data_IF_370346070809
#
_entry.id   IF_370346070809
#
_cell.length_a   1.000
_cell.length_b   1.000
_cell.length_c   1.000
_cell.angle_alpha   90.00
_cell.angle_beta   90.00
_cell.angle_gamma   90.00
#
_symmetry.space_group_name_H-M   'P 1'
#
loop_
_entity.id
_entity.type
_entity.pdbx_description
1 polymer ?
#
# COMPACT_ATOMS: atom_id res chain seq x y z
N UNK A 1 3.19 -28.59 18.67
CA UNK A 1 4.21 -27.97 19.40
C UNK A 1 5.64 -27.64 19.02
N UNK A 2 6.23 -27.38 19.30
CA UNK A 2 7.94 -26.95 18.87
C UNK A 2 8.67 -27.98 17.96
N UNK A 3 9.00 -28.17 16.73
CA UNK A 3 9.22 -29.07 16.03
C UNK A 3 10.25 -29.04 15.10
N UNK A 4 11.63 -29.89 15.89
CA UNK A 4 13.32 -29.28 15.19
C UNK A 4 12.93 -30.12 13.75
N UNK A 5 13.51 -29.36 12.91
CA UNK A 5 14.43 -29.92 11.58
C UNK A 5 15.62 -30.82 12.10
N UNK A 6 16.53 -31.82 11.31
CA UNK A 6 16.55 -31.70 9.85
C UNK A 6 15.38 -32.50 9.13
N UNK A 7 15.37 -33.52 9.43
CA UNK A 7 14.77 -35.05 8.84
C UNK A 7 13.22 -34.68 8.32
N UNK A 8 12.66 -33.29 8.93
CA UNK A 8 11.40 -32.76 8.26
C UNK A 8 11.18 -31.80 8.39
N UNK A 9 10.29 -30.81 7.80
CA UNK A 9 10.20 -29.40 7.85
C UNK A 9 9.53 -29.55 9.30
N UNK A 10 10.26 -28.26 10.11
CA UNK A 10 10.52 -28.00 11.34
C UNK A 10 9.68 -26.23 11.62
N UNK A 11 8.91 -25.98 12.57
CA UNK A 11 8.19 -24.86 13.12
C UNK A 11 9.10 -23.62 12.80
N UNK A 12 10.33 -23.86 12.99
CA UNK A 12 11.15 -22.67 12.51
C UNK A 12 11.39 -22.36 10.83
N UNK A 13 11.04 -23.26 10.32
CA UNK A 13 11.28 -23.27 8.44
C UNK A 13 10.03 -22.66 8.31
N UNK A 14 8.77 -23.12 8.80
CA UNK A 14 7.63 -22.05 8.62
C UNK A 14 7.69 -20.83 8.87
N UNK A 15 8.46 -20.71 10.08
CA UNK A 15 7.96 -19.38 10.46
C UNK A 15 8.96 -18.20 9.90
N UNK A 16 10.19 -18.77 9.71
CA UNK A 16 11.24 -17.93 8.86
C UNK A 16 10.62 -17.74 7.17
N UNK A 17 10.41 -18.53 6.64
CA UNK A 17 9.57 -18.77 5.28
C UNK A 17 8.52 -17.54 5.30
N UNK A 18 7.95 -17.65 6.27
CA UNK A 18 6.21 -17.03 5.99
C UNK A 18 6.72 -15.55 6.62
N UNK A 19 7.22 -15.31 7.40
CA UNK A 19 8.02 -14.03 7.83
C UNK A 19 9.28 -13.60 6.46
N UNK A 20 9.70 -13.94 6.13
CA UNK A 20 10.79 -13.71 5.17
C UNK A 20 10.04 -13.10 3.94
N UNK A 21 8.83 -13.89 3.51
CA UNK A 21 7.94 -13.37 2.40
C UNK A 21 7.47 -11.90 2.51
N UNK A 22 6.38 -12.57 4.09
CA UNK A 22 5.75 -10.85 4.37
C UNK A 22 6.98 -10.10 4.25
N UNK A 23 8.04 -9.89 5.22
CA UNK A 23 8.77 -8.88 5.64
C UNK A 23 9.01 -8.53 4.08
N UNK A 24 10.00 -9.16 2.57
CA UNK A 24 9.95 -8.88 1.68
C UNK A 24 8.94 -7.76 0.74
N UNK A 25 7.99 -8.46 0.67
CA UNK A 25 7.14 -8.30 -0.23
C UNK A 25 6.27 -7.13 0.88
N UNK A 26 5.89 -6.83 1.80
CA UNK A 26 5.51 -5.80 2.44
C UNK A 26 6.59 -4.78 2.85
N UNK A 27 7.66 -4.72 2.64
CA UNK A 27 9.09 -3.54 2.39
C UNK A 27 9.58 -3.36 1.26
N UNK A 28 9.27 -4.15 0.54
CA UNK A 28 9.75 -3.84 -1.54
C UNK A 28 8.77 -3.07 -1.98
N UNK A 29 7.07 -3.27 -1.76
CA UNK A 29 6.20 -3.04 -2.16
C UNK A 29 5.93 -1.30 -1.71
N UNK A 30 6.50 -1.02 -0.89
CA UNK A 30 6.51 0.63 -0.56
C UNK A 30 7.39 1.63 -1.20
N UNK A 31 7.04 2.01 -2.04
CA UNK A 31 7.16 3.18 -2.93
C UNK A 31 6.89 4.34 -1.80
N UNK A 32 7.55 5.07 -0.77
CA UNK A 32 7.17 5.99 0.35
C UNK A 32 7.39 7.34 -0.49
N UNK A 33 6.35 8.60 0.21
CA UNK A 33 6.69 9.74 -0.71
C UNK A 33 8.11 10.58 -0.51
N UNK A 34 8.47 11.55 -1.26
CA UNK A 34 10.13 11.92 -0.69
C UNK A 34 10.18 12.89 0.70
N UNK A 35 11.13 12.17 1.21
CA UNK A 35 11.54 12.91 2.44
C UNK A 35 11.56 14.23 2.47
N UNK A 36 11.73 14.99 3.41
CA UNK A 36 12.16 16.47 3.13
C UNK A 36 13.44 16.47 3.43
N UNK A 37 14.28 17.21 3.05
CA UNK A 37 15.44 17.58 3.53
C UNK A 37 15.99 17.55 4.89
N UNK A 38 15.07 17.95 5.38
CA UNK A 38 14.96 17.83 7.02
C UNK A 38 15.22 16.48 7.81
N UNK A 39 14.77 15.37 7.12
CA UNK A 39 14.20 14.51 7.92
C UNK A 39 15.63 13.25 7.60
N UNK A 40 16.21 13.02 8.85
CA UNK A 40 17.34 12.52 8.94
C UNK A 40 16.68 10.82 9.05
N UNK A 41 17.85 9.98 8.61
CA UNK A 41 17.76 8.54 8.27
C UNK A 41 16.85 7.84 9.16
N UNK A 42 17.11 7.83 10.28
CA UNK A 42 16.12 7.08 11.84
C UNK A 42 14.27 7.58 11.01
N UNK A 43 14.06 8.66 11.04
CA UNK A 43 12.71 8.96 10.75
C UNK A 43 12.34 8.32 9.34
N UNK A 44 13.35 8.31 8.04
CA UNK A 44 12.96 7.55 7.23
C UNK A 44 12.30 6.15 6.92
N UNK A 45 13.59 5.60 8.14
CA UNK A 45 13.62 3.96 8.45
C UNK A 45 11.97 4.18 9.31
N UNK A 46 11.48 4.57 10.33
CA UNK A 46 10.51 4.62 11.21
C UNK A 46 9.42 5.17 10.33
N UNK A 47 9.44 5.61 9.55
CA UNK A 47 8.54 5.70 8.19
C UNK A 47 8.23 4.80 7.52
N UNK A 48 9.50 4.05 7.32
CA UNK A 48 9.04 3.09 6.30
C UNK A 48 8.32 1.62 7.18
N UNK A 49 8.79 1.44 8.55
CA UNK A 49 8.44 0.73 9.23
C UNK A 49 6.66 0.50 9.78
N UNK A 50 6.63 1.88 10.07
CA UNK A 50 5.06 2.40 10.32
C UNK A 50 4.53 1.89 8.67
N UNK A 51 4.35 2.20 7.82
CA UNK A 51 3.53 2.20 6.62
C UNK A 51 3.37 0.11 6.75
N UNK A 52 5.16 -0.66 6.58
CA UNK A 52 5.18 -2.23 6.93
C UNK A 52 4.24 -2.70 7.46
N UNK A 53 3.99 -2.29 8.57
CA UNK A 53 2.59 -2.33 9.29
C UNK A 53 1.87 -2.20 9.09
N UNK A 54 0.78 -1.00 8.43
CA UNK A 54 -0.23 -1.42 7.81
C UNK A 54 -0.16 -2.09 6.73
N UNK A 55 0.88 -2.35 5.96
CA UNK A 55 0.54 -3.06 5.22
C UNK A 55 0.58 -4.80 5.12
N UNK A 56 1.19 -4.84 6.39
CA UNK A 56 1.10 -6.24 7.18
C UNK A 56 -0.51 -6.56 7.75
N UNK A 57 -1.37 -5.12 8.30
CA UNK A 57 -2.26 -5.64 8.52
C UNK A 57 -3.46 -5.46 7.61
N UNK A 58 -3.15 -4.33 6.46
CA UNK A 58 -4.34 -4.50 5.38
C UNK A 58 -3.57 -4.20 4.18
N UNK A 59 -2.97 -5.39 3.76
CA UNK A 59 -2.21 -5.05 2.02
C UNK A 59 -3.47 -4.56 1.18
N UNK A 60 -4.69 -4.87 1.15
CA UNK A 60 -5.66 -4.54 0.44
C UNK A 60 -5.80 -2.99 -0.13
N UNK A 61 -5.33 -1.92 1.48
CA UNK A 61 -5.64 -1.16 1.83
C UNK A 61 -4.16 0.02 1.27
N UNK A 62 -3.19 -0.73 0.89
CA UNK A 62 -2.24 -0.83 0.33
C UNK A 62 -2.24 -0.49 -1.03
N UNK A 63 -3.38 -1.68 -1.82
CA UNK A 63 -3.19 -1.71 -2.99
C UNK A 63 -3.98 -0.54 -3.64
N UNK A 64 -5.16 -0.19 -2.94
CA UNK A 64 -5.68 0.77 -3.34
C UNK A 64 -5.00 1.82 -3.21
N UNK A 65 -4.51 2.30 -2.42
CA UNK A 65 -3.83 3.76 -2.12
C UNK A 65 -2.57 4.02 -3.48
N UNK A 66 -1.83 2.77 -4.17
CA UNK A 66 -1.08 2.28 -5.28
C UNK A 66 -2.26 2.70 -6.36
N UNK A 67 -3.31 2.15 -6.56
CA UNK A 67 -4.35 2.40 -7.43
C UNK A 67 -4.80 3.79 -7.73
N UNK A 68 -4.75 4.51 -6.86
CA UNK A 68 -4.98 6.14 -6.83
C UNK A 68 -3.99 7.05 -7.14
N UNK A 69 -3.21 6.48 -6.58
CA UNK A 69 -1.82 7.30 -6.78
C UNK A 69 -1.66 6.90 -8.75
N UNK A 70 -1.80 5.58 -9.30
CA UNK A 70 -1.48 5.55 -10.47
C UNK A 70 -2.55 6.00 -11.43
N UNK A 71 -3.98 5.99 -10.78
CA UNK A 71 -4.68 7.11 -11.66
C UNK A 71 -4.39 8.38 -11.67
N UNK A 72 -4.42 9.13 -10.73
CA UNK A 72 -3.79 10.76 -10.37
C UNK A 72 -2.70 11.22 -11.52
N UNK A 73 -1.93 9.87 -11.42
CA UNK A 73 -0.27 10.22 -11.96
C UNK A 73 -0.89 9.75 -13.49
N UNK A 74 -2.05 8.88 -14.03
CA UNK A 74 -2.37 8.61 -15.57
C UNK A 74 -3.04 9.66 -15.90
N UNK A 75 -3.64 10.13 -14.94
CA UNK A 75 -4.81 11.63 -15.28
C UNK A 75 -3.58 12.99 -15.65
N UNK A 76 -2.93 12.89 -15.13
CA UNK A 76 -2.08 14.10 -15.27
C UNK A 76 -1.08 14.13 -16.49
N UNK A 77 -1.12 12.84 -16.93
CA UNK A 77 -0.28 12.78 -18.43
C UNK A 77 -0.77 13.58 -19.97
N UNK A 78 -2.09 13.43 -20.02
CA UNK A 78 -3.13 14.52 -20.85
C UNK A 78 -2.80 15.43 -20.69
N UNK A 79 -3.70 15.97 -19.12
CA UNK A 79 -3.35 17.38 -18.50
C UNK A 79 -2.01 18.41 -19.21
N UNK A 80 -0.74 17.54 -18.69
CA UNK A 80 0.43 18.62 -18.84
C UNK A 80 0.67 18.37 -20.22
N UNK A 81 0.39 17.25 -21.33
CA UNK A 81 0.81 17.04 -22.41
C UNK A 81 0.20 18.36 -23.41
N UNK A 82 -1.39 18.80 -22.74
CA UNK A 82 -1.90 19.88 -23.13
C UNK A 82 -1.56 21.30 -23.47
N UNK A 83 -0.69 21.20 -22.15
CA UNK A 83 0.13 22.34 -21.49
C UNK A 83 1.83 22.85 -22.31
N UNK A 84 1.97 22.38 -23.52
CA UNK A 84 2.88 21.74 -24.24
C UNK A 84 4.12 21.14 -23.72
N UNK A 85 3.75 19.97 -22.96
CA UNK A 85 4.78 19.36 -22.24
C UNK A 85 4.66 17.78 -22.77
N UNK A 86 5.11 17.60 -23.77
CA UNK A 86 5.21 16.39 -24.85
C UNK A 86 5.93 15.03 -24.39
N UNK A 87 7.15 15.59 -23.31
CA UNK A 87 7.91 14.74 -22.83
C UNK A 87 7.20 13.86 -21.30
N UNK A 88 5.95 14.55 -21.26
CA UNK A 88 5.17 14.03 -19.53
C UNK A 88 5.30 12.90 -19.82
N UNK A 89 5.67 11.73 -18.60
CA UNK A 89 5.00 10.16 -18.78
C UNK A 89 4.58 9.73 -17.33
N UNK A 90 4.00 9.31 -16.93
CA UNK A 90 3.32 8.85 -16.04
C UNK A 90 4.38 9.02 -14.97
N UNK A 91 5.76 8.74 -15.17
CA UNK A 91 6.92 8.55 -13.97
C UNK A 91 6.62 10.40 -13.62
N UNK A 92 6.74 11.07 -14.73
CA UNK A 92 6.30 12.39 -14.27
C UNK A 92 5.57 12.98 -12.78
N UNK A 93 4.47 12.67 -13.67
CA UNK A 93 2.53 12.24 -12.57
C UNK A 93 2.95 11.66 -11.14
N UNK A 94 3.72 10.72 -11.00
CA UNK A 94 3.73 9.89 -10.15
C UNK A 94 5.20 10.72 -8.90
N UNK A 95 6.17 11.11 -9.65
CA UNK A 95 6.77 12.14 -9.29
C UNK A 95 6.38 13.58 -8.65
N UNK A 96 5.59 14.41 -9.28
CA UNK A 96 4.93 15.24 -8.60
C UNK A 96 4.22 14.99 -7.66
N UNK A 97 2.98 13.91 -7.82
CA UNK A 97 2.16 13.83 -6.77
C UNK A 97 3.55 13.34 -4.83
N UNK A 98 4.47 12.90 -5.44
CA UNK A 98 5.14 12.60 -4.19
C UNK A 98 6.39 13.66 -3.75
N UNK A 99 5.54 15.22 -3.88
CA UNK A 99 6.22 15.76 -3.64
C UNK A 99 7.76 16.22 -4.30
N UNK A 100 8.33 15.90 -5.44
CA UNK A 100 8.91 15.97 -6.36
C UNK A 100 9.65 16.98 -6.97
N UNK A 101 8.55 18.06 -7.12
CA UNK A 101 8.91 19.72 -7.43
C UNK A 101 8.43 20.67 -6.59
N UNK A 102 9.28 21.29 -6.59
CA UNK A 102 9.53 22.52 -5.31
C UNK A 102 9.82 23.58 -6.06
N UNK A 103 9.04 24.72 -5.08
CA UNK A 103 9.51 26.40 -5.65
C UNK A 103 9.89 26.88 -4.42
N UNK A 104 11.04 28.38 -4.27
CA UNK A 104 11.48 28.87 -3.43
C UNK A 104 10.66 30.25 -3.54
N UNK A 105 10.15 30.58 -2.14
CA UNK A 105 9.90 32.32 -2.17
C UNK A 105 10.86 33.19 -1.86
N UNK A 106 10.56 34.07 -1.74
CA UNK A 106 11.54 35.41 -1.76
C UNK A 106 11.54 35.79 0.14
N UNK A 107 11.14 34.86 0.80
CA UNK A 107 11.48 35.12 2.45
C UNK A 107 12.26 33.66 2.81
N UNK A 108 13.08 32.88 1.64
CA UNK A 108 13.83 32.01 1.62
C UNK A 108 12.67 30.85 1.98
N UNK A 109 11.29 30.50 2.01
CA UNK A 109 10.67 29.55 2.37
C UNK A 109 10.86 28.66 1.71
N UNK A 110 10.97 27.04 1.45
CA UNK A 110 10.38 26.37 0.40
C UNK A 110 9.22 25.55 0.70
N UNK A 111 8.75 25.30 -0.24
CA UNK A 111 7.28 24.79 -0.69
C UNK A 111 7.50 23.34 -1.75
N UNK A 112 6.86 22.05 -1.44
CA UNK A 112 6.65 21.01 -2.44
C UNK A 112 5.15 20.61 -3.09
N UNK A 113 5.16 20.88 -4.34
CA UNK A 113 3.91 21.26 -5.14
C UNK A 113 3.21 19.54 -5.01
N UNK A 114 1.87 19.37 -5.25
CA UNK A 114 1.87 18.10 -5.97
C UNK A 114 1.36 18.60 -7.67
N UNK A 115 0.88 17.51 -8.09
CA UNK A 115 0.38 17.67 -9.39
C UNK A 115 -0.62 18.90 -9.33
N UNK A 116 -1.58 18.62 -8.78
CA UNK A 116 -2.80 20.04 -9.32
C UNK A 116 -2.17 21.52 -9.32
N UNK A 117 -1.22 21.43 -8.06
CA UNK A 117 -0.67 22.78 -7.89
C UNK A 117 0.27 23.31 -8.83
N UNK A 118 0.99 22.12 -9.08
CA UNK A 118 2.21 22.14 -10.42
C UNK A 118 1.29 22.45 -11.51
N UNK A 119 0.50 21.71 -12.23
CA UNK A 119 -0.32 22.35 -13.05
C UNK A 119 -1.10 24.00 -13.12
N UNK A 120 -1.79 24.22 -12.00
CA UNK A 120 -2.09 25.82 -11.74
C UNK A 120 -0.79 26.48 -12.19
N UNK A 121 0.25 26.50 -11.34
CA UNK A 121 1.61 27.52 -11.74
C UNK A 121 1.68 27.50 -12.69
N UNK A 122 1.67 26.10 -13.83
CA UNK A 122 2.23 26.20 -15.38
C UNK A 122 1.01 26.89 -16.17
N UNK A 123 -0.47 26.69 -15.92
CA UNK A 123 -1.21 27.07 -16.98
C UNK A 123 -1.77 28.64 -16.31
N UNK A 124 -1.07 29.48 -15.11
CA UNK A 124 -1.08 30.86 -14.83
C UNK A 124 -0.09 31.32 -15.42
N UNK A 125 1.01 30.59 -16.30
CA UNK A 125 2.09 31.10 -16.52
C UNK A 125 3.86 31.60 -15.80
N UNK A 126 3.04 31.45 -14.36
CA UNK A 126 4.21 31.31 -12.95
C UNK A 126 5.97 30.76 -13.10
N UNK A 127 4.98 29.32 -14.07
CA UNK A 127 6.37 28.47 -13.86
C UNK A 127 6.60 27.94 -15.68
N UNK A 128 7.92 28.12 -16.18
CA UNK A 128 8.31 27.76 -17.48
C UNK A 128 8.14 26.37 -17.95
N UNK A 129 7.79 26.09 -19.16
CA UNK A 129 8.05 24.13 -19.45
C UNK A 129 9.50 23.82 -19.76
N UNK A 130 10.22 24.67 -19.82
CA UNK A 130 12.00 24.44 -19.09
C UNK A 130 12.22 24.58 -17.98
N UNK A 131 11.74 24.95 -16.95
CA UNK A 131 12.27 24.71 -15.71
C UNK A 131 11.69 23.26 -15.32
N UNK A 132 10.85 22.49 -16.16
CA UNK A 132 10.08 21.35 -15.63
C UNK A 132 10.58 20.30 -16.38
N UNK A 133 11.09 19.94 -17.62
CA UNK A 133 11.63 19.25 -18.50
C UNK A 133 12.46 18.71 -18.13
N UNK A 134 12.37 17.47 -16.96
CA UNK A 134 13.55 16.39 -16.43
C UNK A 134 13.49 15.47 -16.83
N UNK A 135 14.78 15.15 -17.55
CA UNK A 135 15.06 13.18 -17.77
C UNK A 135 14.47 12.31 -17.08
N UNK A 136 13.30 11.96 -17.68
CA UNK A 136 13.49 10.69 -16.99
C UNK A 136 14.14 9.76 -16.42
N UNK A 137 15.57 9.34 -16.96
CA UNK A 137 16.47 9.05 -16.24
C UNK A 137 17.35 9.57 -15.28
N UNK A 138 17.13 10.57 -15.17
CA UNK A 138 17.39 11.29 -13.85
C UNK A 138 16.60 11.21 -12.87
N UNK A 139 15.67 10.41 -12.95
CA UNK A 139 14.24 10.48 -12.10
C UNK A 139 14.52 9.14 -11.47
N UNK A 140 15.14 7.85 -12.35
CA UNK A 140 15.01 6.41 -12.58
C UNK A 140 16.13 5.75 -11.86
N UNK A 141 17.45 6.81 -12.20
CA UNK A 141 18.50 6.08 -12.35
C UNK A 141 19.15 5.64 -10.48
N UNK A 142 18.13 5.31 -9.73
CA UNK A 142 18.41 4.52 -8.32
C UNK A 142 17.82 3.11 -8.55
N UNK A 143 16.67 3.11 -9.71
CA UNK A 143 16.03 1.75 -9.88
C UNK A 143 16.31 0.39 -10.26
N UNK A 144 17.99 0.31 -9.86
CA UNK A 144 18.39 -1.03 -10.38
C UNK A 144 18.40 -2.00 -8.86
N UNK A 145 18.84 -1.59 -8.06
CA UNK A 145 18.88 -2.18 -6.98
C UNK A 145 17.03 -2.30 -6.20
N UNK A 146 16.30 -1.54 -6.62
CA UNK A 146 14.67 -1.96 -6.43
C UNK A 146 14.73 -3.49 -7.17
N UNK A 147 14.78 -3.11 -8.51
CA UNK A 147 14.78 -4.30 -9.59
C UNK A 147 15.05 -5.85 -8.99
N UNK A 148 16.08 -5.75 -8.62
CA UNK A 148 16.82 -6.78 -7.55
C UNK A 148 16.06 -7.05 -6.62
N UNK A 149 15.83 -6.68 -5.82
CA UNK A 149 15.14 -7.24 -4.74
C UNK A 149 13.69 -7.20 -4.77
N UNK A 150 13.06 -6.36 -5.63
CA UNK A 150 11.25 -6.96 -5.95
C UNK A 150 11.30 -8.06 -6.60
N UNK A 151 12.84 -8.76 -7.83
CA UNK A 151 12.91 -10.48 -8.50
C UNK A 151 12.47 -11.32 -7.20
N UNK A 152 13.99 -10.85 -6.21
CA UNK A 152 14.15 -11.85 -5.20
C UNK A 152 12.16 -12.15 -4.26
N UNK A 153 11.81 -10.54 -3.98
CA UNK A 153 10.58 -11.08 -3.44
C UNK A 153 9.15 -11.94 -4.09
N UNK A 154 9.41 -11.64 -5.33
CA UNK A 154 8.60 -12.56 -6.27
C UNK A 154 8.65 -14.05 -6.52
N UNK A 155 10.47 -14.14 -6.10
CA UNK A 155 10.97 -15.80 -6.53
C UNK A 155 10.33 -16.17 -4.80
N UNK A 156 10.28 -15.43 -3.44
CA UNK A 156 10.23 -15.93 -2.66
C UNK A 156 8.64 -16.24 -2.22
N UNK A 157 7.91 -15.05 -2.67
CA UNK A 157 6.54 -15.24 -2.73
C UNK A 157 6.07 -16.44 -3.76
N UNK A 158 6.66 -16.46 -4.86
CA UNK A 158 6.29 -17.56 -5.73
C UNK A 158 6.65 -19.25 -5.57
N UNK A 159 7.76 -19.24 -4.51
CA UNK A 159 8.06 -20.39 -3.77
C UNK A 159 7.29 -21.14 -2.88
N UNK A 160 6.68 -19.95 -2.27
CA UNK A 160 5.84 -20.20 -0.73
C UNK A 160 4.06 -20.41 -1.41
N UNK A 161 3.36 -19.58 -2.19
CA UNK A 161 2.37 -20.06 -3.27
C UNK A 161 2.45 -21.39 -4.10
N UNK A 162 4.02 -22.41 -4.29
CA UNK A 162 3.75 -23.12 -5.29
C UNK A 162 4.10 -24.58 -4.24
N UNK A 163 4.70 -23.98 -3.03
CA UNK A 163 4.52 -25.17 -1.68
C UNK A 163 2.75 -25.57 -1.05
N UNK A 164 2.33 -24.54 -0.88
CA UNK A 164 1.08 -24.36 -0.86
C UNK A 164 0.00 -24.99 -1.28
N UNK A 165 0.08 -24.79 -2.80
CA UNK A 165 -0.54 -25.64 -3.77
C UNK A 165 -0.56 -27.28 -3.97
N UNK A 166 0.92 -27.13 -3.65
CA UNK A 166 1.95 -28.55 -3.72
C UNK A 166 1.28 -29.14 -2.34
N UNK A 167 1.22 -28.70 -1.53
CA UNK A 167 0.43 -29.54 -0.55
C UNK A 167 -0.69 -29.56 -0.29
N UNK A 168 -1.33 -28.79 -0.65
CA UNK A 168 -2.88 -29.33 -1.49
C UNK A 168 -3.04 -30.32 -2.43
N UNK A 169 -2.59 -30.32 -2.85
CA UNK A 169 -2.82 -31.16 -4.35
C UNK A 169 -2.17 -32.88 -3.46
N UNK A 170 -1.78 -32.78 -2.66
CA UNK A 170 -1.38 -33.86 -1.71
C UNK A 170 -2.00 -34.17 -0.83
N UNK A 171 -3.15 -33.62 -0.28
CA UNK A 171 -3.90 -33.42 0.79
C UNK A 171 -3.25 -33.43 2.40
N UNK A 172 -1.89 -32.64 2.34
CA UNK A 172 -1.91 -32.16 3.14
C UNK A 172 -1.73 -30.94 4.13
N UNK A 173 -2.15 -30.59 5.46
CA UNK A 173 -2.65 -29.29 5.59
C UNK A 173 -1.32 -28.10 5.93
N UNK A 174 -1.61 -27.29 5.47
CA UNK A 174 -1.41 -25.77 5.14
C UNK A 174 -1.24 -25.17 6.48
N UNK A 175 -0.57 -24.49 7.25
CA UNK A 175 -0.04 -23.79 8.05
C UNK A 175 -1.40 -22.44 7.87
N UNK A 176 -2.31 -21.98 9.21
CA UNK A 176 -2.75 -20.49 9.18
C UNK A 176 -1.47 -19.39 8.44
N UNK A 177 -0.76 -19.48 9.17
CA UNK A 177 0.00 -18.57 8.31
C UNK A 177 0.65 -18.64 7.32
N UNK A 178 0.68 -19.27 6.74
CA UNK A 178 1.30 -20.01 5.04
C UNK A 178 -0.10 -19.63 4.06
N UNK A 179 -1.08 -19.41 4.48
CA UNK A 179 -2.11 -19.47 3.80
C UNK A 179 -2.46 -17.97 3.52
N UNK A 180 -2.39 -17.52 4.81
CA UNK A 180 -2.72 -16.07 5.19
C UNK A 180 -1.20 -15.49 4.06
N UNK A 181 -0.01 -15.91 3.88
CA UNK A 181 1.18 -15.06 3.87
C UNK A 181 0.98 -15.43 1.85
N UNK A 182 0.45 -16.44 1.37
CA UNK A 182 -0.51 -16.57 -0.03
C UNK A 182 -1.18 -15.90 -0.09
N UNK A 183 -2.21 -15.57 0.72
CA UNK A 183 -3.35 -13.95 0.64
C UNK A 183 -2.55 -12.99 0.41
N UNK A 184 -1.72 -12.31 1.16
CA UNK A 184 -0.82 -10.95 0.73
C UNK A 184 0.05 -11.03 -1.13
N UNK A 185 -0.03 -12.38 -1.59
CA UNK A 185 0.74 -12.38 -2.86
C UNK A 185 -0.21 -11.22 -3.65
N UNK A 186 -1.65 -11.35 -3.95
CA UNK A 186 -2.28 -10.46 -5.27
C UNK A 186 -1.92 -9.66 -4.92
N UNK A 187 -2.45 -9.14 -3.44
CA UNK A 187 -2.18 -7.50 -3.12
C UNK A 187 -1.00 -7.04 -3.42
N UNK A 188 0.41 -7.79 -3.03
CA UNK A 188 1.70 -7.36 -3.34
C UNK A 188 1.82 -6.96 -4.76
N UNK A 189 1.86 -8.02 -5.82
CA UNK A 189 1.78 -8.32 -7.34
C UNK A 189 0.39 -6.89 -8.10
N UNK A 190 -1.05 -6.57 -7.21
CA UNK A 190 -1.40 -5.22 -7.98
C UNK A 190 -0.69 -4.17 -7.63
N UNK A 191 -0.34 -4.02 -6.32
CA UNK A 191 0.35 -2.88 -5.88
C UNK A 191 2.12 -2.91 -6.50
N UNK A 192 2.82 -3.95 -6.56
CA UNK A 192 3.86 -3.31 -7.66
C UNK A 192 3.18 -3.32 -9.00
N UNK A 193 2.05 -3.36 -9.59
CA UNK A 193 1.48 -3.13 -11.28
C UNK A 193 1.04 -1.78 -11.51
N UNK A 194 0.41 -1.10 -10.05
CA UNK A 194 0.23 0.30 -9.80
C UNK A 194 1.40 1.15 -10.07
N UNK A 195 2.32 0.84 -9.10
CA UNK A 195 3.63 1.49 -8.86
C UNK A 195 4.72 1.06 -9.51
N UNK A 196 4.21 0.34 -10.98
CA UNK A 196 5.85 0.26 -12.00
C UNK A 196 6.03 1.10 -12.39
N UNK A 197 5.94 2.80 -12.53
CA UNK A 197 6.31 3.76 -13.07
C UNK A 197 6.49 4.86 -11.93
N UNK A 198 6.58 4.33 -10.53
CA UNK A 198 6.95 5.57 -9.66
C UNK A 198 8.07 5.00 -8.65
N UNK A 199 8.88 6.04 -8.64
CA UNK A 199 10.30 6.46 -8.40
C UNK A 199 10.51 5.75 -7.17
N UNK A 200 11.11 5.24 -7.14
CA UNK A 200 11.47 4.01 -5.91
C UNK A 200 13.32 4.66 -5.00
N UNK A 201 12.88 5.12 -3.66
CA UNK A 201 13.67 5.81 -2.67
C UNK A 201 14.84 7.16 -3.72
N UNK A 202 13.54 7.87 -4.10
CA UNK A 202 13.74 8.90 -4.36
C UNK A 202 14.00 10.05 -3.36
N UNK A 203 15.32 10.56 -3.06
CA UNK A 203 15.83 12.20 -2.38
C UNK A 203 15.80 13.05 -2.75
N UNK A 204 15.91 13.57 -3.88
CA UNK A 204 16.15 14.74 -4.69
C UNK A 204 14.59 15.32 -5.34
N UNK A 205 14.36 16.50 -4.87
CA UNK A 205 13.48 16.91 -4.99
C UNK A 205 14.34 18.08 -6.14
N UNK A 206 13.59 18.54 -7.15
CA UNK A 206 13.79 19.76 -8.61
C UNK A 206 13.17 20.77 -8.03
N UNK A 207 13.92 21.76 -8.05
CA UNK A 207 13.65 23.06 -7.65
C UNK A 207 13.14 23.62 -8.93
N UNK A 208 12.27 24.15 -8.95
CA UNK A 208 11.52 24.79 -10.25
C UNK A 208 11.59 26.07 -10.75
N UNK A 209 10.76 27.00 -9.59
CA UNK A 209 10.91 28.35 -9.44
C UNK A 209 11.25 28.75 -8.05
N UNK A 210 11.98 29.75 -8.47
CA UNK A 210 13.15 30.47 -7.42
C UNK A 210 12.46 31.62 -7.37
N UNK A 211 12.26 32.89 -5.73
CA UNK A 211 12.08 34.01 -5.60
C UNK A 211 10.58 34.40 -6.00
N UNK A 212 9.75 33.35 -5.60
CA UNK A 212 8.34 33.52 -6.01
C UNK A 212 7.58 34.69 -5.12
N UNK A 213 7.06 35.47 -4.93
CA UNK A 213 6.03 36.01 -3.88
C UNK A 213 5.05 35.48 -3.52
N UNK A 214 5.60 35.29 -2.07
CA UNK A 214 4.85 34.95 -1.03
C UNK A 214 3.11 34.41 -1.45
N UNK A 215 2.73 36.04 -1.78
CA UNK A 215 0.99 35.97 -1.48
C UNK A 215 0.61 34.84 -2.93
N UNK A 216 1.54 33.90 -3.93
CA UNK A 216 0.90 33.55 -4.57
C UNK A 216 1.05 31.90 -3.78
N UNK A 217 1.21 32.07 -2.72
CA UNK A 217 1.13 30.27 -2.19
C UNK A 217 -0.35 30.72 -1.78
N UNK A 218 -1.05 31.84 -0.77
CA UNK A 218 -2.04 32.20 -0.79
C UNK A 218 -3.15 31.83 -1.53
N UNK A 219 -3.07 32.70 -3.07
CA UNK A 219 -3.63 32.29 -3.44
C UNK A 219 -3.68 30.99 -4.06
N UNK A 220 -2.76 29.72 -4.38
CA UNK A 220 -2.50 28.68 -4.83
C UNK A 220 -3.71 27.62 -3.73
N UNK A 221 -3.67 27.86 -2.26
CA UNK A 221 -3.99 27.42 -1.57
C UNK A 221 -5.10 27.98 -1.04
N UNK A 222 -5.78 28.96 -1.29
CA UNK A 222 -7.31 28.88 -1.88
C UNK A 222 -8.08 28.38 -3.11
N UNK A 223 -7.60 28.07 -3.94
CA UNK A 223 -8.10 27.82 -5.14
C UNK A 223 -7.74 26.31 -5.54
N UNK A 224 -6.52 25.98 -5.27
CA UNK A 224 -6.05 24.67 -4.88
C UNK A 224 -5.26 23.89 -3.56
N UNK A 225 -6.47 23.72 -2.57
CA UNK A 225 -5.98 23.43 -1.37
C UNK A 225 -5.50 21.92 -1.61
N UNK A 226 -4.31 21.89 -1.01
CA UNK A 226 -3.52 20.36 -1.44
C UNK A 226 -4.18 19.20 -1.03
N UNK A 227 -4.44 18.11 -1.24
CA UNK A 227 -5.18 16.89 -0.90
C UNK A 227 -4.70 16.01 0.31
N UNK A 228 -4.79 17.43 1.20
CA UNK A 228 -4.84 17.06 3.08
C UNK A 228 -5.63 18.37 3.44
N UNK A 229 -6.42 19.32 2.86
CA UNK A 229 -7.21 20.28 3.52
C UNK A 229 -7.71 19.84 4.57
N UNK A 230 -8.15 18.75 4.98
CA UNK A 230 -8.76 18.81 6.36
C UNK A 230 -7.31 18.48 7.70
N UNK A 231 -6.68 17.97 6.85
CA UNK A 231 -5.32 17.90 8.05
C UNK A 231 -4.47 19.33 7.78
N UNK A 232 -4.16 19.73 6.97
CA UNK A 232 -3.56 21.13 7.01
C UNK A 232 -4.42 22.46 7.58
N UNK A 233 -5.61 22.42 7.93
CA UNK A 233 -6.84 23.33 8.10
C UNK A 233 -6.39 23.08 10.05
N UNK A 234 -6.06 22.05 10.82
CA UNK A 234 -5.44 21.49 12.11
C UNK A 234 -3.92 21.49 12.13
N UNK A 235 -2.96 22.23 11.18
CA UNK A 235 -1.79 22.04 12.23
C UNK A 235 -1.61 23.49 12.22
N UNK A 236 -0.92 23.24 13.37
CA UNK A 236 -0.49 24.52 14.03
C UNK A 236 0.81 25.38 13.33
N UNK A 237 1.76 24.37 13.21
CA UNK A 237 2.91 25.00 12.52
C UNK A 237 3.22 24.48 10.94
N UNK A 238 4.09 25.44 10.26
CA UNK A 238 4.71 24.81 9.16
C UNK A 238 5.17 23.63 8.56
N UNK A 239 6.00 22.93 9.81
CA UNK A 239 6.77 22.18 9.83
C UNK A 239 5.87 20.37 9.54
N UNK A 240 4.69 20.84 10.69
CA UNK A 240 3.43 19.93 10.78
C UNK A 240 2.74 20.00 9.36
N UNK A 241 2.29 21.21 8.81
CA UNK A 241 1.57 21.18 7.61
C UNK A 241 2.62 20.33 6.62
N UNK A 242 3.95 20.42 6.55
CA UNK A 242 4.55 19.56 5.87
C UNK A 242 4.81 17.94 6.05
N UNK A 243 4.57 18.21 7.66
CA UNK A 243 4.39 16.39 7.85
C UNK A 243 3.18 15.67 7.41
N UNK A 244 2.09 16.24 7.53
CA UNK A 244 0.55 15.41 7.06
C UNK A 244 0.88 15.43 5.30
N UNK A 245 1.47 16.55 4.90
CA UNK A 245 1.48 15.78 2.72
C UNK A 245 2.50 14.95 2.71
N UNK A 246 3.09 14.60 3.66
CA UNK A 246 4.00 13.02 3.39
C UNK A 246 3.48 11.69 3.69
N UNK A 247 2.08 11.68 4.51
CA UNK A 247 1.06 10.50 3.80
C UNK A 247 1.01 10.24 2.48
N UNK A 248 0.86 9.18 1.56
CA UNK A 248 -0.09 8.88 0.39
C UNK A 248 -1.09 9.46 1.17
N UNK A 249 -1.73 10.89 -0.03
CA UNK A 249 -3.55 11.08 0.20
C UNK A 249 -4.15 10.19 0.22
N UNK A 250 -4.82 10.26 1.59
CA UNK A 250 -5.89 9.42 1.91
C UNK A 250 -7.45 9.99 1.80
N UNK A 251 -7.34 11.40 0.84
CA UNK A 251 -8.54 11.23 -0.47
C UNK A 251 -8.83 10.57 -1.23
N UNK A 252 -8.50 9.22 -1.93
CA UNK A 252 -9.25 8.67 -2.12
C UNK A 252 -10.88 7.90 -1.64
N UNK A 253 -10.75 7.97 -0.12
CA UNK A 253 -12.46 7.19 -0.24
C UNK A 253 -13.25 8.59 -0.26
N UNK A 254 -13.10 9.91 -0.70
CA UNK A 254 -14.08 10.52 -0.88
C UNK A 254 -14.84 11.31 -2.47
N UNK A 255 -13.83 11.47 -3.41
CA UNK A 255 -13.94 11.48 -4.36
C UNK A 255 -14.33 10.73 -5.77
N UNK A 256 -13.97 9.58 -6.13
CA UNK A 256 -14.40 8.53 -6.67
C UNK A 256 -15.45 7.24 -6.65
N UNK A 257 -16.57 7.57 -6.51
CA UNK A 257 -17.49 6.16 -6.19
C UNK A 257 -16.77 4.89 -6.88
N UNK A 258 -16.21 5.03 -8.50
CA UNK A 258 -15.76 3.86 -8.88
C UNK A 258 -14.81 3.27 -7.93
N UNK A 259 -13.30 4.23 -7.63
CA UNK A 259 -12.34 3.57 -6.65
C UNK A 259 -12.70 2.49 -5.39
N UNK A 260 -13.57 3.26 -4.63
CA UNK A 260 -14.18 2.75 -3.29
C UNK A 260 -14.96 1.48 -3.69
N UNK A 261 -15.68 1.47 -4.95
CA UNK A 261 -15.93 -0.40 -5.30
C UNK A 261 -15.07 -1.15 -5.36
N UNK A 262 -14.13 -0.62 -6.16
CA UNK A 262 -13.00 -1.84 -6.72
C UNK A 262 -12.06 -1.96 -4.70
N UNK A 263 -12.34 -0.92 -3.78
CA UNK A 263 -11.01 -0.84 -2.95
C UNK A 263 -12.23 -2.18 -1.97
N UNK A 264 -13.18 -2.07 -1.76
CA UNK A 264 -14.08 -2.93 -0.87
C UNK A 264 -14.44 -4.74 -1.51
N UNK A 265 -14.63 -4.28 -3.20
CA UNK A 265 -14.17 -5.97 -4.04
C UNK A 265 -13.07 -6.69 -3.93
N UNK A 266 -12.01 -5.93 -3.92
CA UNK A 266 -10.31 -6.83 -3.47
C UNK A 266 -10.27 -7.01 -2.00
N UNK A 267 -10.83 -5.67 -0.92
CA UNK A 267 -10.68 -6.34 0.36
C UNK A 267 -11.75 -7.27 0.53
N UNK A 268 -12.74 -7.88 -0.17
CA UNK A 268 -14.01 -8.52 -0.10
C UNK A 268 -13.37 -10.20 -0.37
N UNK A 269 -12.63 -9.73 -1.24
CA UNK A 269 -11.98 -11.08 -2.06
C UNK A 269 -10.82 -11.79 -1.26
N UNK A 270 -9.86 -10.54 -0.42
CA UNK A 270 -8.70 -11.26 0.67
C UNK A 270 -9.67 -11.66 1.78
N UNK A 271 -10.60 -11.21 2.19
CA UNK A 271 -11.13 -11.81 3.36
C UNK A 271 -11.61 -12.63 3.36
N UNK A 272 -12.26 -13.31 2.10
CA UNK A 272 -12.72 -14.84 1.68
C UNK A 272 -11.66 -15.70 1.75
N UNK A 273 -10.44 -15.21 1.23
CA UNK A 273 -9.45 -15.76 1.08
C UNK A 273 -8.99 -16.73 2.77
N UNK A 274 -9.05 -15.45 4.14
CA UNK A 274 -9.18 -16.32 4.95
C UNK A 274 -10.51 -17.60 5.86
N UNK A 275 -11.36 -17.46 4.89
CA UNK A 275 -12.61 -18.67 5.10
C UNK A 275 -11.95 -20.25 4.14
N UNK A 276 -10.94 -19.84 3.65
CA UNK A 276 -10.04 -21.35 3.27
C UNK A 276 -9.73 -22.13 4.02
N UNK A 277 -9.34 -21.75 5.24
CA UNK A 277 -9.37 -22.22 6.74
C UNK A 277 -10.33 -22.82 7.75
N UNK A 278 -11.37 -22.53 7.29
CA UNK A 278 -12.70 -22.66 7.57
C UNK A 278 -12.95 -24.12 8.46
N UNK A 279 -12.07 -25.01 7.93
CA UNK A 279 -11.81 -26.77 8.24
C UNK A 279 -10.97 -26.81 8.85
N UNK A 280 -9.85 -26.04 8.75
CA UNK A 280 -8.31 -26.14 9.61
C UNK A 280 -8.42 -26.85 10.84
N UNK A 281 -7.35 -27.72 10.90
CA UNK A 281 -7.56 -28.08 12.43
C UNK A 281 -6.74 -26.90 13.26
N UNK A 282 -7.55 -26.40 14.43
CA UNK A 282 -7.17 -25.23 15.76
C UNK A 282 -6.69 -26.00 16.57
N UNK A 283 -5.41 -25.53 17.65
CA UNK A 283 -5.02 -26.10 19.13
C UNK A 283 -6.40 -26.06 19.75
N UNK A 284 -7.48 -25.38 19.96
CA UNK A 284 -8.44 -25.43 20.75
C UNK A 284 -9.64 -24.92 20.02
N UNK A 285 -10.71 -25.84 20.41
CA UNK A 285 -12.41 -25.65 19.99
C UNK A 285 -12.36 -23.82 19.59
N UNK A 286 -12.19 -23.04 21.16
CA UNK A 286 -12.35 -21.48 21.23
C UNK A 286 -11.66 -21.09 19.72
N UNK A 287 -10.46 -21.20 19.35
CA UNK A 287 -9.52 -20.47 18.79
C UNK A 287 -10.36 -20.34 17.75
N UNK A 288 -10.57 -22.11 16.76
CA UNK A 288 -11.74 -22.78 15.61
C UNK A 288 -12.80 -21.23 15.61
N UNK A 289 -13.92 -21.46 16.79
CA UNK A 289 -14.32 -20.27 16.29
C UNK A 289 -13.90 -18.92 16.79
N UNK A 290 -13.16 -18.31 17.24
CA UNK A 290 -12.87 -16.80 16.68
C UNK A 290 -12.12 -16.82 15.35
N UNK A 291 -11.47 -17.49 15.01
CA UNK A 291 -11.05 -18.03 13.85
C UNK A 291 -12.52 -17.27 12.37
N UNK A 292 -13.21 -18.11 12.92
CA UNK A 292 -14.89 -18.22 12.06
C UNK A 292 -14.88 -17.07 12.07
N UNK A 293 -15.52 -16.31 13.22
CA UNK A 293 -16.31 -14.91 13.51
C UNK A 293 -15.59 -14.49 13.17
N UNK A 294 -13.74 -13.96 13.32
CA UNK A 294 -13.48 -12.74 12.91
C UNK A 294 -13.30 -12.80 10.82
N UNK A 295 -13.35 -13.63 10.65
CA UNK A 295 -13.02 -14.28 9.69
C UNK A 295 -14.19 -13.66 8.51
N UNK A 296 -15.61 -14.21 9.13
CA UNK A 296 -16.85 -13.62 8.65
C UNK A 296 -17.47 -12.55 8.62
N UNK A 297 -16.79 -12.00 10.32
CA UNK A 297 -16.68 -10.50 10.30
C UNK A 297 -16.12 -9.82 9.32
N UNK A 298 -15.27 -9.79 9.20
CA UNK A 298 -13.86 -9.06 7.95
C UNK A 298 -14.55 -9.26 6.59
N UNK A 299 -14.89 -10.22 6.55
CA UNK A 299 -15.79 -10.56 4.94
C UNK A 299 -17.14 -9.45 5.02
N UNK A 300 -17.87 -10.02 6.51
CA UNK A 300 -19.63 -9.42 6.12
C UNK A 300 -18.76 -8.02 6.14
N UNK A 301 -17.90 -6.83 7.45
CA UNK A 301 -17.76 -5.55 6.86
C UNK A 301 -17.33 -5.22 5.37
N UNK A 302 -16.52 -5.94 5.15
CA UNK A 302 -15.80 -5.53 3.73
C UNK A 302 -17.50 -5.67 2.51
N UNK A 303 -18.39 -6.85 2.68
CA UNK A 303 -19.47 -6.44 1.77
C UNK A 303 -20.40 -5.49 1.80
N UNK A 304 -20.54 -5.23 3.37
CA UNK A 304 -21.47 -4.17 3.51
C UNK A 304 -20.99 -2.77 3.13
N UNK A 305 -19.52 -2.59 3.44
CA UNK A 305 -18.96 -1.01 2.66
C UNK A 305 -19.13 -1.42 1.06
N UNK A 306 -19.01 -2.85 0.14
CA UNK A 306 -19.09 -2.41 -0.66
C UNK A 306 -20.33 -2.38 -1.26
N UNK A 307 -21.51 -2.56 -0.52
CA UNK A 307 -23.14 -2.63 -0.88
C UNK A 307 -23.14 -1.10 -0.67
N UNK A 308 -22.55 -0.28 0.57
CA UNK A 308 -22.77 1.05 0.57
C UNK A 308 -22.60 1.69 -0.62
N UNK A 309 -21.29 1.39 -1.00
CA UNK A 309 -20.47 2.82 -1.98
C UNK A 309 -21.09 2.00 -3.64
N UNK A 310 -21.75 1.14 -3.83
CA UNK A 310 -22.21 0.59 -4.76
C UNK A 310 -24.15 1.16 -4.75
N UNK A 311 -24.50 1.51 -3.75
CA UNK A 311 -25.60 1.86 -3.48
C UNK A 311 -25.61 3.50 -3.83
N UNK A 312 -24.35 4.66 -3.31
CA UNK A 312 -23.96 5.71 -3.09
C UNK A 312 -24.08 5.67 -4.47
N UNK A 313 -23.15 5.28 -5.39
CA UNK A 313 -22.94 5.00 -6.70
C UNK A 313 -23.88 5.44 -7.93
N UNK A 314 -25.51 4.22 -7.07
CA UNK A 314 -26.44 4.25 -7.94
C UNK A 314 -27.59 5.36 -7.96
N UNK A 315 -27.20 5.50 -6.49
CA UNK A 315 -28.79 6.17 -5.86
C UNK A 315 -28.33 7.61 -5.48
N UNK A 316 -26.98 7.98 -5.37
CA UNK A 316 -26.66 8.91 -4.75
C UNK A 316 -26.15 9.63 -3.28
N UNK A 317 -26.29 10.55 -2.66
CA UNK A 317 -25.71 10.83 -1.16
C UNK A 317 -26.88 10.05 0.04
N UNK A 318 -26.43 8.80 0.74
CA UNK A 318 -26.97 8.41 1.60
C UNK A 318 -27.83 8.84 2.45
N UNK A 319 -28.81 8.04 3.70
CA UNK A 319 -29.45 8.37 4.48
C UNK A 319 -28.70 8.66 5.89
N UNK A 320 -29.17 9.98 6.36
CA UNK A 320 -28.29 10.20 8.02
C UNK A 320 -27.11 9.16 8.36
N UNK A 321 -27.82 7.79 8.66
CA UNK A 321 -26.94 7.13 9.58
C UNK A 321 -26.19 6.06 8.95
N UNK A 322 -25.82 6.53 7.40
CA UNK A 322 -24.72 5.92 6.33
C UNK A 322 -23.60 5.83 7.07
N UNK A 323 -23.07 7.31 7.93
CA UNK A 323 -21.63 7.21 7.67
C UNK A 323 -21.38 6.41 9.06
N UNK A 324 -22.19 6.67 9.80
CA UNK A 324 -22.02 5.45 11.37
C UNK A 324 -21.88 4.51 11.16
N UNK A 325 -22.61 3.63 9.99
CA UNK A 325 -22.62 2.47 9.98
C UNK A 325 -21.49 2.08 9.09
N UNK A 326 -21.05 2.84 8.22
CA UNK A 326 -19.32 3.04 7.69
C UNK A 326 -18.43 2.92 8.58
N UNK A 327 -18.68 3.86 9.75
CA UNK A 327 -17.40 3.67 10.69
C UNK A 327 -17.83 2.65 11.35
N UNK A 328 -18.88 2.01 11.94
CA UNK A 328 -18.63 1.37 12.60
C UNK A 328 -18.24 -0.31 11.75
N UNK A 329 -18.65 -0.27 10.77
CA UNK A 329 -18.15 -1.24 9.75
C UNK A 329 -16.53 -1.42 9.26
N UNK A 330 -15.87 -0.13 9.85
CA UNK A 330 -14.79 -0.01 9.52
C UNK A 330 -14.28 -0.40 10.61
N UNK A 331 -14.54 -0.32 11.65
CA UNK A 331 -13.72 -0.50 13.01
C UNK A 331 -14.07 -1.96 13.33
N UNK A 332 -14.75 -2.72 13.18
CA UNK A 332 -14.94 -4.51 13.03
C UNK A 332 -14.48 -5.00 11.82
N UNK A 333 -14.23 -4.30 10.65
CA UNK A 333 -13.04 -4.81 9.78
C UNK A 333 -11.43 -4.89 10.58
N UNK A 334 -11.00 -3.09 11.21
CA UNK A 334 -9.55 -3.31 11.58
C UNK A 334 -9.79 -4.05 12.62
N UNK A 335 -10.45 -4.82 13.45
CA UNK A 335 -10.58 -5.25 14.44
C UNK A 335 -10.51 -6.64 14.22
N UNK A 336 -11.12 -7.46 13.37
CA UNK A 336 -10.89 -8.51 12.44
C UNK A 336 -9.39 -8.58 12.31
N UNK A 337 -8.91 -7.75 11.51
CA UNK A 337 -7.63 -7.71 10.88
C UNK A 337 -6.26 -8.14 11.94
N UNK A 338 -6.56 -6.73 13.07
CA UNK A 338 -5.85 -7.22 14.02
C UNK A 338 -5.69 -8.61 15.08
N UNK A 339 -6.71 -9.41 14.90
CA UNK A 339 -7.29 -10.50 15.46
C UNK A 339 -6.73 -11.72 14.55
N UNK A 340 -7.15 -11.89 13.50
CA UNK A 340 -6.60 -12.52 12.59
C UNK A 340 -4.98 -13.03 12.16
N UNK A 341 -4.19 -11.21 12.24
CA UNK A 341 -2.95 -11.16 12.49
C UNK A 341 -2.54 -11.95 13.62
N UNK A 342 -2.87 -11.71 14.56
CA UNK A 342 -2.34 -11.91 15.63
C UNK A 342 -2.66 -13.54 15.80
N UNK A 343 -3.60 -14.45 15.06
CA UNK A 343 -4.23 -15.47 15.39
C UNK A 343 -3.22 -16.78 14.39
N UNK A 344 -2.79 -15.84 12.85
CA UNK A 344 -1.99 -16.55 12.49
C UNK A 344 -0.60 -17.10 12.83
N UNK A 345 0.08 -16.30 14.03
CA UNK A 345 1.28 -16.20 14.42
C UNK A 345 0.93 -17.01 16.14
N UNK A 346 -0.60 -17.09 16.76
CA UNK A 346 -0.62 -17.31 17.84
C UNK A 346 -0.70 -19.09 17.63
N UNK A 347 -1.53 -19.81 16.71
CA UNK A 347 -2.03 -21.29 16.60
C UNK A 347 -0.68 -21.82 15.76
N UNK A 348 0.45 -21.59 15.69
CA UNK A 348 1.44 -21.94 15.30
C UNK A 348 2.44 -22.64 16.56
N UNK A 349 1.84 -22.49 17.62
CA UNK A 349 1.86 -23.15 18.99
C UNK A 349 2.34 -24.27 19.52
N UNK A 350 0.72 -24.79 18.74
CA UNK A 350 0.53 -26.13 18.74
C UNK A 350 -0.10 -26.76 17.32
N UNK A 351 0.37 -26.71 16.34
CA UNK A 351 -0.19 -27.43 15.19
C UNK A 351 0.02 -28.64 15.29
N UNK A 352 -1.28 -29.64 13.92
CA UNK A 352 -0.97 -30.99 14.16
C UNK A 352 0.08 -31.28 13.26
N UNK A 353 0.91 -32.54 13.59
CA UNK A 353 2.27 -33.30 12.80
C UNK A 353 2.40 -33.42 11.78
N UNK A 354 0.99 -33.13 11.28
CA UNK A 354 1.00 -33.44 9.10
C UNK A 354 1.05 -32.06 8.48
N UNK A 355 0.94 -30.88 9.50
CA UNK A 355 1.75 -29.93 9.44
C UNK A 355 3.23 -29.63 8.71
N UNK A 356 3.93 -30.64 8.98
CA UNK A 356 5.53 -30.51 9.29
C UNK A 356 5.65 -31.88 8.09
N UNK A 357 5.02 -32.28 7.30
CA UNK A 357 5.18 -33.27 6.44
C UNK A 357 5.53 -32.70 5.03
N UNK A 358 6.60 -33.28 5.01
CA UNK A 358 7.56 -32.19 3.26
C UNK A 358 7.20 -32.48 1.99
N UNK A 359 6.40 -31.99 1.72
CA UNK A 359 5.98 -32.32 0.10
C UNK A 359 6.71 -33.16 -0.99
N UNK A 360 6.22 -34.36 -1.27
CA UNK A 360 7.17 -35.26 -2.21
C UNK A 360 8.33 -35.11 -3.05
N UNK A 361 8.14 -33.96 -3.74
CA UNK A 361 8.91 -33.61 -5.16
C UNK A 361 9.81 -32.97 -4.30
N UNK A 362 9.76 -32.37 -3.24
CA UNK A 362 11.17 -31.29 -2.50
C UNK A 362 12.30 -32.55 -2.72
N UNK A 363 12.51 -34.04 -2.86
CA UNK A 363 13.04 -35.17 -2.58
C UNK A 363 14.23 -34.97 -4.21
N UNK A 364 13.36 -34.24 -4.95
CA UNK A 364 13.89 -34.34 -6.68
C UNK A 364 14.68 -33.57 -6.29
N UNK A 365 15.13 -31.95 -5.62
CA UNK A 365 15.46 -31.30 -5.97
C UNK A 365 16.48 -31.42 -4.70
N UNK A 366 18.16 -30.76 -5.46
CA UNK A 366 18.92 -30.94 -5.10
C UNK A 366 18.54 -29.98 -3.18
N UNK A 367 19.03 -30.66 -2.54
CA UNK A 367 19.60 -30.25 -1.10
C UNK A 367 21.37 -29.67 -1.05
N UNK A 368 21.21 -28.12 -1.06
CA UNK A 368 22.41 -27.93 -0.88
C UNK A 368 22.46 -27.13 0.65
#
# INVERSE_FOLDING_TARGET
>A
GWTPSPNHRGTADILWSCFLTLFTCSWTVLHLNIPSKLDGTPIKFFRKAYWMSITIIAPEFITMVAYEQWYRASKSVPQMRRLGLQDWDITHGFYADMGGFAVQFDDDSYYTLDFNQLHWFIEKGHLTIQDITISKENIQDRSKADVFTKSVACLQASWLVLQCIARTAQHLPTSQLELATCAYVPCALLTYWFWRGKPFDTDHQTMVGRDLKKELLSDLLAVCPGGNSHTLSQAHSADTRHRARRLPSLDPFYDTPFGSVILYAISLFFCALYMLAWDYDFPTTAEAYHWRIFATAGAGSSGLLLAIFVWRWRYGPGWKYMFIIMGCSVILYLAARFYLCFAMFYSLRSMPSRVYETVDWVVYLPHF
#
